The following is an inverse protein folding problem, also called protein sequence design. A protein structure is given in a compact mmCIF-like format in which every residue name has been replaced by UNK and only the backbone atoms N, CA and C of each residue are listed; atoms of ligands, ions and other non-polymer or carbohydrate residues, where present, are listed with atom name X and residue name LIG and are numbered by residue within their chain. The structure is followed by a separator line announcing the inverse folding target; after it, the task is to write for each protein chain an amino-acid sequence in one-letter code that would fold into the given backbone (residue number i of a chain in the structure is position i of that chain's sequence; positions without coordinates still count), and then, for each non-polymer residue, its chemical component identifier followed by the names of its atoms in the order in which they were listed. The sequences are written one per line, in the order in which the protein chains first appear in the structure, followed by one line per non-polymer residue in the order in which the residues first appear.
data_IF_276746256523
#
_entry.id   IF_276746256523
#
_cell.length_a   1.000
_cell.length_b   1.000
_cell.length_c   1.000
_cell.angle_alpha   90.00
_cell.angle_beta   90.00
_cell.angle_gamma   90.00
#
_symmetry.space_group_name_H-M   'P 1'
#
loop_
_entity.id
_entity.type
_entity.pdbx_description
1 polymer ?
#
# COMPACT_ATOMS: atom_id res chain seq x y z
N UNK A 1 -25.31 3.53 28.65
CA UNK A 1 -25.34 2.55 27.60
C UNK A 1 -25.48 2.99 26.09
N UNK A 2 -25.23 3.18 25.02
CA UNK A 2 -25.29 4.03 23.82
C UNK A 2 -26.44 2.94 22.86
N UNK A 3 -27.57 3.92 22.62
CA UNK A 3 -28.66 3.05 21.97
C UNK A 3 -27.96 2.44 20.82
N UNK A 4 -28.04 1.51 20.73
CA UNK A 4 -27.61 0.57 19.58
C UNK A 4 -28.62 0.58 18.37
N UNK A 5 -28.92 1.01 17.23
CA UNK A 5 -29.39 0.75 16.47
C UNK A 5 -30.37 -0.64 16.14
N UNK A 6 -31.42 -0.76 15.24
CA UNK A 6 -32.20 -1.66 15.79
C UNK A 6 -31.15 -3.23 14.94
N UNK A 7 -30.96 -2.70 14.03
CA UNK A 7 -30.33 -3.43 13.05
C UNK A 7 -29.32 -4.29 13.53
N UNK A 8 -28.34 -4.14 14.84
CA UNK A 8 -27.37 -4.78 15.57
C UNK A 8 -27.97 -5.55 16.32
N UNK A 9 -29.40 -5.65 16.58
CA UNK A 9 -30.23 -6.34 17.82
C UNK A 9 -30.74 -7.61 16.74
N UNK A 10 -30.72 -7.37 15.26
CA UNK A 10 -31.31 -8.21 14.61
C UNK A 10 -30.04 -9.11 14.05
N UNK A 11 -28.30 -8.65 13.88
CA UNK A 11 -27.46 -9.56 13.74
C UNK A 11 -26.93 -9.81 14.80
N UNK A 12 -27.29 -9.89 16.07
CA UNK A 12 -27.30 -10.55 17.22
C UNK A 12 -28.37 -11.85 16.89
N UNK A 13 -29.15 -11.65 16.96
CA UNK A 13 -30.08 -12.69 16.83
C UNK A 13 -30.16 -13.50 15.54
N UNK A 14 -29.09 -13.43 14.69
CA UNK A 14 -28.88 -14.05 13.57
C UNK A 14 -27.99 -15.21 14.30
N UNK A 15 -28.32 -16.47 14.01
CA UNK A 15 -27.35 -17.53 14.80
C UNK A 15 -26.48 -18.20 14.10
N UNK A 16 -27.09 -17.89 12.38
CA UNK A 16 -26.09 -18.44 11.21
C UNK A 16 -24.77 -17.62 10.79
N UNK A 17 -25.01 -16.48 11.13
CA UNK A 17 -23.50 -15.51 11.41
C UNK A 17 -22.57 -15.90 12.23
N UNK A 18 -22.89 -16.42 13.54
CA UNK A 18 -22.46 -16.76 14.96
C UNK A 18 -21.42 -17.82 14.02
N UNK A 19 -22.54 -19.11 13.22
CA UNK A 19 -22.07 -20.07 13.21
C UNK A 19 -21.12 -20.19 11.53
N UNK A 20 -21.50 -19.27 10.63
CA UNK A 20 -20.83 -19.36 9.68
C UNK A 20 -19.58 -18.28 8.98
N UNK A 21 -20.03 -17.38 9.95
CA UNK A 21 -18.80 -16.18 9.75
C UNK A 21 -17.77 -16.34 11.26
N UNK A 22 -17.62 -17.24 12.42
CA UNK A 22 -17.32 -17.45 13.21
C UNK A 22 -16.86 -15.78 13.99
N UNK A 23 -18.53 -15.42 14.43
CA UNK A 23 -18.48 -14.15 15.15
C UNK A 23 -18.82 -14.75 16.90
N UNK A 24 -18.10 -14.14 17.80
CA UNK A 24 -18.48 -14.07 18.57
C UNK A 24 -18.82 -12.63 19.69
N UNK A 25 -20.07 -12.45 20.11
CA UNK A 25 -20.93 -11.23 20.52
C UNK A 25 -19.80 -11.18 21.97
N UNK A 26 -19.58 -9.95 22.04
CA UNK A 26 -18.55 -9.06 23.24
C UNK A 26 -19.89 -8.86 24.32
N UNK A 27 -19.33 -9.00 25.46
CA UNK A 27 -19.68 -9.10 27.00
C UNK A 27 -19.18 -7.10 26.44
N UNK A 28 -19.47 -6.32 27.94
CA UNK A 28 -18.94 -5.55 28.31
C UNK A 28 -17.56 -5.46 28.76
N UNK A 29 -17.49 -6.06 29.32
CA UNK A 29 -15.74 -6.54 29.94
C UNK A 29 -14.96 -6.77 28.45
N UNK A 30 -15.55 -7.35 27.62
CA UNK A 30 -14.39 -7.87 26.22
C UNK A 30 -15.07 -6.64 25.56
N UNK A 31 -15.60 -5.66 25.29
CA UNK A 31 -15.75 -4.52 24.54
C UNK A 31 -14.87 -3.35 25.36
N UNK A 32 -14.80 -3.30 26.21
CA UNK A 32 -13.62 -2.39 27.18
C UNK A 32 -12.12 -2.76 27.08
N UNK A 33 -12.27 -4.22 27.01
CA UNK A 33 -10.80 -4.60 27.13
C UNK A 33 -10.11 -4.42 25.74
N UNK A 34 -10.99 -4.41 24.24
CA UNK A 34 -10.78 -4.40 23.20
C UNK A 34 -10.48 -2.89 22.58
N UNK A 35 -11.14 -2.13 22.99
CA UNK A 35 -11.27 -0.51 23.31
C UNK A 35 -9.65 -0.33 24.02
N UNK A 36 -9.24 -0.70 24.85
CA UNK A 36 -7.99 -0.50 25.76
C UNK A 36 -6.80 -0.70 24.81
N UNK A 37 -6.90 -2.40 24.11
CA UNK A 37 -6.10 -2.97 23.41
C UNK A 37 -5.82 -1.82 21.83
N UNK A 38 -6.67 -1.31 21.14
CA UNK A 38 -6.68 -0.29 20.61
C UNK A 38 -6.46 1.02 20.89
N UNK A 39 -6.22 1.53 21.81
CA UNK A 39 -6.04 2.90 22.64
C UNK A 39 -4.02 2.45 22.41
N UNK A 40 -4.02 1.68 23.37
CA UNK A 40 -2.32 1.60 23.71
C UNK A 40 -1.73 0.97 22.45
N UNK A 41 -2.36 0.50 21.57
CA UNK A 41 -1.43 0.00 19.73
C UNK A 41 -1.12 1.48 19.58
N UNK A 42 -2.54 2.00 19.50
CA UNK A 42 -2.66 3.39 18.72
C UNK A 42 -1.97 4.31 18.93
N UNK A 43 -1.58 4.35 19.94
CA UNK A 43 -0.48 5.33 20.40
C UNK A 43 0.96 5.28 20.89
N UNK A 44 1.18 3.63 19.93
CA UNK A 44 2.66 3.71 19.86
C UNK A 44 3.33 3.87 18.53
N UNK A 45 1.96 4.22 17.18
CA UNK A 45 2.36 4.48 15.84
C UNK A 45 2.12 5.89 15.93
N UNK A 46 3.83 6.22 14.92
CA UNK A 46 4.45 7.78 14.91
C UNK A 46 3.40 8.05 13.26
N UNK A 47 2.22 8.25 14.09
CA UNK A 47 1.49 9.26 12.98
C UNK A 47 1.23 11.11 13.23
N UNK A 48 1.48 11.55 12.06
CA UNK A 48 0.90 13.15 12.36
C UNK A 48 0.25 13.21 13.81
N UNK A 49 0.26 14.30 13.95
CA UNK A 49 -0.72 14.57 15.53
C UNK A 49 -2.68 14.87 15.28
N UNK A 50 -2.45 15.52 14.20
CA UNK A 50 -4.24 15.69 13.65
C UNK A 50 -4.79 14.44 13.10
N UNK A 51 -3.95 13.43 12.31
CA UNK A 51 -4.48 12.22 12.21
C UNK A 51 -4.51 12.07 13.43
N UNK A 52 -3.32 11.68 14.65
CA UNK A 52 -3.74 10.40 15.67
C UNK A 52 -5.26 10.71 16.39
N UNK A 53 -5.09 12.18 16.79
CA UNK A 53 -6.25 12.64 17.37
C UNK A 53 -7.48 12.35 16.60
N UNK A 54 -7.98 12.27 15.96
CA UNK A 54 -8.80 11.98 14.94
C UNK A 54 -9.01 10.40 15.18
N UNK A 55 -8.29 9.06 15.13
CA UNK A 55 -8.34 8.01 15.46
C UNK A 55 -8.35 7.87 16.40
N UNK A 56 -8.00 8.68 17.69
CA UNK A 56 -8.04 8.46 19.16
C UNK A 56 -9.62 8.40 19.84
N UNK A 57 -9.97 10.04 18.74
CA UNK A 57 -11.96 10.54 19.04
C UNK A 57 -12.81 8.68 18.55
N UNK A 58 -12.48 8.30 17.41
CA UNK A 58 -13.19 7.62 16.55
C UNK A 58 -12.93 6.34 17.42
N UNK A 59 -11.67 5.47 17.90
CA UNK A 59 -11.67 4.96 19.22
C UNK A 59 -12.50 5.06 20.04
N UNK A 60 -12.34 5.83 20.95
CA UNK A 60 -12.95 6.39 22.37
C UNK A 60 -14.55 6.42 22.20
N UNK A 61 -15.31 6.43 20.96
CA UNK A 61 -16.74 6.71 20.64
C UNK A 61 -16.98 5.21 19.48
N UNK A 62 -16.12 4.54 19.25
CA UNK A 62 -16.89 3.29 19.13
C UNK A 62 -17.58 1.93 19.48
N UNK A 63 -18.21 1.06 19.33
CA UNK A 63 -18.68 0.48 20.32
C UNK A 63 -18.10 -0.93 19.27
N UNK A 64 -16.98 -1.97 20.04
CA UNK A 64 -16.83 -2.92 19.41
C UNK A 64 -18.28 -4.21 19.38
N UNK A 65 -18.44 -4.85 18.84
CA UNK A 65 -19.79 -5.66 18.40
C UNK A 65 -19.38 -7.16 18.68
N UNK A 66 -18.19 -7.84 17.80
CA UNK A 66 -18.36 -8.57 18.07
C UNK A 66 -16.72 -9.25 17.27
N UNK A 67 -16.29 -10.15 18.11
CA UNK A 67 -15.02 -10.94 17.83
C UNK A 67 -15.32 -11.90 16.31
N UNK A 68 -14.19 -11.95 15.09
CA UNK A 68 -14.49 -12.57 14.07
C UNK A 68 -13.60 -13.47 14.10
N UNK A 69 -13.14 -13.96 12.53
CA UNK A 69 -12.18 -15.04 12.65
C UNK A 69 -10.87 -14.58 12.96
N UNK A 70 -9.96 -15.17 13.18
CA UNK A 70 -8.19 -15.14 13.26
C UNK A 70 -7.53 -15.22 12.09
N UNK A 71 -6.04 -14.19 11.95
CA UNK A 71 -5.17 -14.76 10.76
C UNK A 71 -3.91 -14.67 11.86
N UNK A 72 -3.11 -15.18 11.36
CA UNK A 72 -2.06 -15.27 11.84
C UNK A 72 -0.80 -15.35 10.99
N UNK A 73 0.39 -14.40 10.89
CA UNK A 73 1.50 -14.38 10.27
C UNK A 73 2.31 -15.68 10.08
N UNK A 74 2.84 -15.63 9.01
CA UNK A 74 3.75 -16.86 8.75
C UNK A 74 5.37 -16.60 9.77
N UNK A 75 5.72 -16.29 9.91
CA UNK A 75 7.01 -15.99 10.58
C UNK A 75 6.87 -16.10 11.82
N UNK A 76 6.62 -14.92 12.21
CA UNK A 76 6.73 -13.93 13.69
C UNK A 76 5.18 -14.94 14.60
N UNK A 77 4.26 -15.19 14.00
CA UNK A 77 3.45 -16.06 14.24
C UNK A 77 2.15 -15.11 15.44
N UNK A 78 2.07 -13.72 14.96
CA UNK A 78 1.59 -12.78 15.71
C UNK A 78 -0.12 -13.02 14.80
N UNK A 79 -0.94 -13.45 15.92
CA UNK A 79 -2.52 -13.37 15.36
C UNK A 79 -3.09 -12.04 15.55
N UNK A 80 -3.54 -11.61 14.06
CA UNK A 80 -4.68 -10.42 14.07
C UNK A 80 -5.83 -10.99 14.07
N UNK A 81 -7.04 -10.33 14.98
CA UNK A 81 -8.45 -10.78 14.97
C UNK A 81 -8.81 -9.65 14.78
N UNK A 82 -9.92 -10.24 13.46
CA UNK A 82 -11.13 -8.92 12.77
C UNK A 82 -12.02 -8.72 14.00
N UNK A 83 -12.42 -7.75 14.23
CA UNK A 83 -13.58 -7.12 14.88
C UNK A 83 -14.73 -6.05 14.23
N UNK A 84 -15.81 -6.66 14.46
CA UNK A 84 -16.91 -6.06 13.78
C UNK A 84 -17.13 -4.76 14.74
N UNK A 85 -17.46 -3.50 14.51
CA UNK A 85 -17.98 -2.46 15.26
C UNK A 85 -18.86 -1.28 14.28
N UNK A 86 -19.58 -0.70 15.83
CA UNK A 86 -20.52 0.02 15.30
C UNK A 86 -20.04 1.68 15.84
N UNK A 87 -19.79 2.80 14.87
CA UNK A 87 -19.78 3.90 14.90
C UNK A 87 -20.77 4.85 15.10
N UNK A 88 -21.20 5.26 16.02
CA UNK A 88 -22.53 6.18 16.35
C UNK A 88 -22.23 7.19 15.36
N UNK A 89 -21.33 7.86 15.04
CA UNK A 89 -21.31 9.06 14.13
C UNK A 89 -21.66 8.18 12.52
N UNK A 90 -21.60 7.23 12.38
CA UNK A 90 -21.73 6.88 11.36
C UNK A 90 -23.25 5.27 11.56
N UNK A 91 -24.11 5.67 11.61
CA UNK A 91 -25.08 4.90 12.61
C UNK A 91 -25.70 3.58 11.71
N UNK A 92 -25.68 3.76 10.09
CA UNK A 92 -26.20 2.98 8.74
C UNK A 92 -25.38 2.04 8.88
N UNK A 93 -24.49 1.63 9.11
CA UNK A 93 -23.48 1.19 8.66
C UNK A 93 -22.58 0.07 9.81
N UNK A 94 -22.27 -1.51 9.98
CA UNK A 94 -20.84 -1.70 10.69
C UNK A 94 -19.67 -1.62 9.75
N UNK A 95 -18.55 -1.44 10.64
CA UNK A 95 -17.06 -1.51 10.45
C UNK A 95 -16.55 -2.71 10.58
N UNK A 96 -15.52 -2.79 9.99
CA UNK A 96 -14.14 -4.13 9.95
C UNK A 96 -13.10 -3.98 10.11
N UNK A 97 -12.79 -3.59 11.95
CA UNK A 97 -11.22 -3.44 12.31
C UNK A 97 -10.24 -4.87 11.73
N UNK A 98 -9.55 -4.81 10.89
CA UNK A 98 -9.10 -6.33 10.24
C UNK A 98 -7.58 -6.44 11.69
N UNK A 99 -7.54 -5.02 12.52
CA UNK A 99 -6.59 -5.72 13.39
C UNK A 99 -6.12 -4.63 14.01
N UNK A 100 -6.28 -4.92 15.38
CA UNK A 100 -6.48 -4.01 16.60
C UNK A 100 -4.71 -2.97 16.36
N UNK A 101 -4.11 -3.17 15.66
CA UNK A 101 -2.86 -1.91 15.01
C UNK A 101 -3.76 -1.36 13.64
N UNK A 102 -4.86 -1.62 12.87
CA UNK A 102 -5.06 -0.86 11.83
C UNK A 102 -5.77 0.01 12.00
N UNK A 103 -5.14 1.57 11.50
CA UNK A 103 -5.72 3.02 11.52
C UNK A 103 -7.52 2.81 11.69
N UNK A 104 -7.70 3.51 12.57
CA UNK A 104 -9.30 3.55 12.67
C UNK A 104 -10.16 3.78 11.48
N UNK A 105 -9.50 5.12 10.70
CA UNK A 105 -10.03 5.50 9.15
C UNK A 105 -10.21 4.24 8.32
N UNK A 106 -8.92 3.08 8.63
CA UNK A 106 -9.12 2.10 7.47
C UNK A 106 -9.49 1.53 7.74
N UNK A 107 -10.43 0.90 8.73
CA UNK A 107 -11.66 0.04 9.13
C UNK A 107 -12.77 -0.24 7.84
N UNK A 108 -12.41 -1.45 7.66
CA UNK A 108 -13.76 -1.90 6.01
C UNK A 108 -15.06 -1.91 6.24
N UNK A 109 -15.83 -2.02 5.52
CA UNK A 109 -17.31 -1.26 5.49
C UNK A 109 -17.78 -3.24 5.75
N UNK A 110 -18.86 -3.59 6.45
CA UNK A 110 -19.36 -4.33 6.49
C UNK A 110 -20.64 -4.25 6.47
N UNK A 111 -21.03 -3.46 6.42
CA UNK A 111 -23.15 -3.02 5.99
C UNK A 111 -23.39 -3.25 7.36
N UNK A 112 -25.02 -3.30 7.36
CA UNK A 112 -25.79 -3.12 8.25
C UNK A 112 -26.62 -4.93 8.77
N UNK A 113 -26.68 -5.38 7.20
CA UNK A 113 -27.46 -6.47 7.11
C UNK A 113 -26.83 -7.64 7.20
N UNK A 114 -26.86 -9.16 7.18
CA UNK A 114 -26.58 -10.11 7.76
C UNK A 114 -25.90 -10.60 6.12
N UNK A 115 -26.47 -10.31 5.15
CA UNK A 115 -26.17 -10.84 3.71
C UNK A 115 -24.65 -9.90 3.53
N UNK A 116 -24.83 -8.31 3.76
CA UNK A 116 -23.93 -7.71 3.95
C UNK A 116 -22.38 -7.94 4.18
N UNK A 117 -22.63 -8.35 5.54
CA UNK A 117 -21.64 -8.92 6.70
C UNK A 117 -21.02 -9.91 6.01
N UNK A 118 -21.99 -11.43 5.41
CA UNK A 118 -21.16 -12.33 4.92
C UNK A 118 -20.34 -11.91 3.43
N UNK A 119 -20.26 -11.30 2.81
CA UNK A 119 -20.11 -10.51 2.05
C UNK A 119 -19.18 -9.71 2.08
N UNK A 120 -18.58 -9.00 3.14
CA UNK A 120 -17.50 -8.56 3.62
C UNK A 120 -16.17 -8.57 4.43
N UNK A 121 -17.35 -9.90 5.41
CA UNK A 121 -16.12 -10.61 5.44
C UNK A 121 -15.65 -11.63 4.56
N UNK A 122 -16.20 -12.42 3.71
CA UNK A 122 -15.80 -13.53 2.67
C UNK A 122 -14.73 -12.57 1.91
N UNK A 123 -14.88 -11.69 1.78
CA UNK A 123 -13.75 -10.66 1.06
C UNK A 123 -12.34 -10.71 1.41
N UNK A 124 -12.71 -10.61 2.67
CA UNK A 124 -11.41 -10.67 3.72
C UNK A 124 -10.96 -11.52 4.17
N UNK A 125 -11.35 -13.18 3.86
CA UNK A 125 -11.10 -14.23 4.38
C UNK A 125 -11.42 -15.22 3.38
N UNK A 126 -10.75 -15.17 2.13
CA UNK A 126 -10.60 -16.04 0.95
C UNK A 126 -9.96 -17.40 0.81
N UNK A 127 -9.99 -18.18 0.72
CA UNK A 127 -10.43 -19.46 1.24
C UNK A 127 -8.60 -20.08 0.53
N UNK A 128 -8.56 -19.72 -0.41
CA UNK A 128 -6.48 -19.55 -1.06
C UNK A 128 -6.22 -18.58 -1.22
N UNK A 129 -4.91 -18.47 -1.61
CA UNK A 129 -4.05 -17.26 -2.33
C UNK A 129 -4.02 -17.28 -3.90
N UNK A 130 -4.45 -16.32 -3.98
CA UNK A 130 -4.60 -15.97 -5.63
C UNK A 130 -3.15 -15.86 -5.81
N UNK A 131 -2.60 -16.48 -7.19
CA UNK A 131 -1.42 -15.90 -8.52
C UNK A 131 -1.43 -14.78 -8.36
N UNK A 132 -0.38 -14.23 -8.43
CA UNK A 132 -0.36 -12.56 -8.79
C UNK A 132 -0.70 -12.28 -10.36
N UNK A 133 -0.36 -13.12 -11.03
CA UNK A 133 -1.62 -13.22 -12.90
C UNK A 133 -3.35 -13.50 -12.57
N UNK A 134 -3.64 -13.57 -11.28
CA UNK A 134 -5.16 -13.71 -11.25
C UNK A 134 -5.82 -12.81 -10.94
N UNK A 135 -5.16 -11.69 -9.75
CA UNK A 135 -5.58 -10.30 -9.31
C UNK A 135 -5.88 -9.65 -10.44
N UNK A 136 -7.01 -9.05 -10.67
CA UNK A 136 -7.52 -8.32 -12.07
C UNK A 136 -6.80 -6.80 -12.18
N UNK A 137 -6.82 -6.36 -10.64
CA UNK A 137 -6.22 -5.00 -10.68
C UNK A 137 -4.52 -4.96 -10.46
N UNK A 138 -4.07 -4.17 -10.86
CA UNK A 138 -2.78 -3.32 -10.83
C UNK A 138 -2.57 -1.88 -10.54
N UNK A 139 -2.03 -1.44 -9.71
CA UNK A 139 -2.01 0.17 -9.41
C UNK A 139 -0.05 0.67 -8.74
N UNK A 140 0.01 1.53 -9.35
CA UNK A 140 1.36 2.00 -9.00
C UNK A 140 1.24 3.48 -8.92
N UNK A 141 1.81 3.35 -7.06
CA UNK A 141 2.23 4.57 -6.50
C UNK A 141 3.23 4.96 -6.02
N UNK A 142 4.13 6.10 -6.26
CA UNK A 142 5.41 6.65 -5.63
C UNK A 142 5.09 7.37 -4.63
N UNK A 143 6.16 7.16 -3.36
CA UNK A 143 6.26 7.93 -2.56
C UNK A 143 7.74 8.36 -2.56
N UNK A 144 7.51 9.69 -2.34
CA UNK A 144 9.55 10.17 -2.35
C UNK A 144 9.78 10.20 -1.26
N UNK A 145 10.92 9.37 -0.53
CA UNK A 145 11.15 9.13 1.00
C UNK A 145 12.72 9.20 0.76
N UNK A 146 13.04 9.86 2.39
CA UNK A 146 14.40 10.34 1.59
C UNK A 146 14.86 9.22 2.88
N UNK A 147 15.18 7.60 2.16
CA UNK A 147 15.49 6.45 2.83
C UNK A 147 16.46 6.23 1.91
N UNK A 148 17.85 5.79 2.08
CA UNK A 148 18.69 4.84 1.50
C UNK A 148 18.85 3.02 1.33
N UNK A 149 18.02 2.74 2.28
CA UNK A 149 18.09 1.13 1.94
C UNK A 149 16.53 0.89 2.38
N UNK A 150 16.72 -0.81 2.57
CA UNK A 150 15.24 -1.23 2.43
C UNK A 150 14.54 -1.65 4.06
N UNK A 151 15.49 -1.17 4.88
CA UNK A 151 15.37 -2.13 6.44
C UNK A 151 14.32 -0.79 7.15
N UNK A 152 14.27 0.10 6.97
CA UNK A 152 13.77 0.94 7.77
C UNK A 152 12.27 0.85 7.20
N UNK A 153 11.74 0.35 6.16
CA UNK A 153 10.76 0.80 5.78
C UNK A 153 10.15 -1.01 6.30
N UNK A 154 10.93 -1.95 5.63
CA UNK A 154 11.12 -3.39 5.99
C UNK A 154 10.36 -3.35 7.61
N UNK A 155 11.20 -3.01 8.80
CA UNK A 155 10.81 -3.24 10.23
C UNK A 155 9.90 -2.40 10.41
N UNK A 156 9.60 -1.14 9.69
CA UNK A 156 8.17 -0.62 10.07
C UNK A 156 6.86 -1.17 9.74
N UNK A 157 7.26 -1.95 8.82
CA UNK A 157 5.87 -3.00 7.90
C UNK A 157 5.98 -4.05 8.71
N UNK A 158 6.52 -4.93 9.42
CA UNK A 158 7.20 -5.92 9.90
C UNK A 158 6.54 -5.57 11.58
N UNK A 159 6.85 -4.56 12.23
CA UNK A 159 6.94 -3.87 13.60
C UNK A 159 5.05 -3.27 13.54
N UNK A 160 4.79 -2.91 12.62
CA UNK A 160 3.58 -1.82 13.27
C UNK A 160 2.15 -2.26 12.27
N UNK A 161 2.34 -3.17 11.10
CA UNK A 161 1.63 -3.50 10.10
C UNK A 161 1.23 -4.93 10.20
N UNK A 162 -0.03 -5.05 10.94
CA UNK A 162 -0.35 -6.46 11.63
C UNK A 162 -1.09 -6.93 10.53
N UNK A 163 -1.56 -6.06 9.63
CA UNK A 163 -2.29 -6.67 8.33
C UNK A 163 -1.27 -7.19 7.27
N UNK A 164 -0.51 -7.32 7.69
CA UNK A 164 0.35 -7.41 6.75
C UNK A 164 0.87 -9.00 6.97
N UNK A 165 1.21 -9.89 6.08
CA UNK A 165 1.99 -10.98 6.34
C UNK A 165 3.82 -10.96 6.42
N UNK A 166 4.39 -11.32 7.43
CA UNK A 166 5.50 -10.68 7.31
C UNK A 166 6.77 -11.77 6.74
N UNK A 167 6.10 -12.65 5.52
CA UNK A 167 6.96 -13.19 5.04
C UNK A 167 7.39 -12.65 3.55
N UNK A 168 8.20 -11.83 3.61
CA UNK A 168 8.65 -10.94 2.44
C UNK A 168 9.90 -11.68 1.67
N UNK A 169 9.69 -11.27 0.31
CA UNK A 169 10.56 -11.86 -0.71
C UNK A 169 11.24 -10.63 -1.90
N UNK A 170 12.34 -10.87 -2.29
CA UNK A 170 12.70 -10.04 -2.85
C UNK A 170 12.44 -10.23 -4.63
N UNK A 171 12.86 -9.45 -5.66
CA UNK A 171 12.63 -9.48 -6.91
C UNK A 171 12.90 -10.36 -7.91
N UNK A 172 13.94 -11.41 -7.30
CA UNK A 172 14.20 -12.97 -8.24
C UNK A 172 12.90 -13.73 -8.28
N UNK A 173 11.68 -12.98 -7.73
CA UNK A 173 10.21 -14.02 -7.42
C UNK A 173 8.99 -13.07 -7.86
N UNK A 174 8.26 -13.30 -8.83
CA UNK A 174 7.24 -12.52 -9.20
C UNK A 174 6.07 -12.96 -8.66
N UNK A 175 5.71 -13.97 -7.71
CA UNK A 175 5.04 -14.01 -6.96
C UNK A 175 5.51 -14.92 -5.25
N UNK A 176 4.62 -14.95 -4.63
CA UNK A 176 4.92 -15.21 -3.32
C UNK A 176 5.34 -16.83 -3.23
N UNK A 177 6.50 -17.00 -2.92
CA UNK A 177 7.38 -18.37 -2.56
C UNK A 177 6.79 -18.87 -1.26
N UNK A 178 6.18 -18.28 -0.23
CA UNK A 178 5.92 -18.42 0.57
C UNK A 178 4.58 -19.51 1.05
N UNK A 179 3.67 -19.85 -0.64
CA UNK A 179 2.45 -20.48 -0.52
C UNK A 179 2.66 -22.57 -0.53
N UNK A 180 3.95 -22.39 -0.55
CA UNK A 180 4.05 -23.84 -0.70
C UNK A 180 5.06 -24.27 0.70
N UNK A 181 5.35 -23.35 1.64
CA UNK A 181 6.12 -23.36 3.11
C UNK A 181 5.22 -23.99 4.17
N UNK A 182 5.52 -25.25 3.89
CA UNK A 182 4.88 -26.07 5.48
C UNK A 182 4.94 -24.91 6.81
N UNK A 183 3.57 -24.58 7.31
CA UNK A 183 3.80 -23.65 8.51
C UNK A 183 4.37 -24.02 9.84
N UNK A 184 4.87 -25.03 10.14
CA UNK A 184 5.42 -25.41 11.16
C UNK A 184 6.77 -25.91 11.27
N UNK A 185 7.06 -25.47 9.47
CA UNK A 185 8.91 -25.62 9.20
C UNK A 185 9.71 -25.26 10.67
N UNK A 186 10.50 -26.41 10.99
CA UNK A 186 11.73 -26.09 11.72
C UNK A 186 12.64 -24.77 11.19
N UNK A 187 13.34 -24.07 12.44
CA UNK A 187 13.51 -23.18 12.26
C UNK A 187 15.10 -23.07 10.70
N UNK A 188 15.63 -23.76 11.21
CA UNK A 188 16.71 -24.16 10.25
C UNK A 188 16.26 -24.30 8.57
N UNK A 189 14.74 -24.76 8.22
CA UNK A 189 14.78 -25.10 7.12
C UNK A 189 14.11 -23.61 6.58
N UNK A 190 13.63 -22.49 7.67
CA UNK A 190 12.86 -21.20 7.49
C UNK A 190 14.43 -20.68 7.06
N UNK A 191 14.97 -20.84 7.88
CA UNK A 191 16.45 -19.94 8.10
C UNK A 191 16.93 -19.71 5.98
N UNK A 192 17.25 -21.48 5.61
CA UNK A 192 17.48 -21.34 3.93
C UNK A 192 15.92 -20.86 3.26
N UNK A 193 14.77 -20.78 3.30
CA UNK A 193 14.13 -20.47 2.62
C UNK A 193 13.98 -18.92 3.18
N UNK A 194 14.06 -17.91 3.96
CA UNK A 194 14.89 -16.31 3.93
C UNK A 194 15.79 -16.24 3.40
N UNK A 195 16.69 -17.16 3.13
CA UNK A 195 17.80 -16.81 2.37
C UNK A 195 17.67 -16.65 0.83
N UNK A 196 16.72 -17.75 0.49
CA UNK A 196 16.60 -18.25 -0.63
C UNK A 196 15.67 -17.00 -1.22
N UNK A 197 14.43 -16.74 -0.67
CA UNK A 197 13.27 -15.82 -1.17
C UNK A 197 13.77 -14.47 -0.87
N UNK A 198 14.99 -14.19 -0.47
CA UNK A 198 15.71 -12.82 -0.24
C UNK A 198 16.03 -12.48 -1.56
N UNK A 199 16.67 -13.29 -2.59
CA UNK A 199 17.13 -12.70 -3.63
C UNK A 199 16.31 -11.89 -4.47
N UNK A 200 17.74 -10.88 -5.34
CA UNK A 200 17.44 -10.42 -6.23
C UNK A 200 17.53 -10.93 -7.88
N UNK A 201 16.68 -10.00 -8.39
CA UNK A 201 16.81 -10.68 -10.44
C UNK A 201 17.52 -9.59 -10.96
N UNK A 202 18.68 -10.18 -11.86
CA UNK A 202 19.44 -9.16 -12.21
C UNK A 202 18.79 -8.05 -13.47
N UNK A 203 18.80 -6.88 -13.79
CA UNK A 203 18.37 -6.08 -14.52
C UNK A 203 16.78 -5.93 -14.23
N UNK A 204 16.26 -6.09 -13.17
CA UNK A 204 15.43 -5.74 -12.39
C UNK A 204 15.77 -4.65 -10.80
N UNK A 205 14.97 -3.53 -10.99
CA UNK A 205 14.69 -2.55 -9.31
C UNK A 205 14.61 -3.61 -8.73
N UNK A 206 16.14 -3.68 -7.57
CA UNK A 206 15.87 -3.99 -6.44
C UNK A 206 14.30 -3.81 -5.65
N UNK A 207 13.70 -4.70 -5.07
CA UNK A 207 12.51 -4.61 -4.77
C UNK A 207 12.17 -5.99 -4.03
N UNK A 208 11.32 -5.75 -2.77
CA UNK A 208 10.81 -6.63 -1.77
C UNK A 208 9.27 -6.55 -1.98
N UNK A 209 8.37 -7.91 -2.13
CA UNK A 209 7.16 -8.42 -1.96
C UNK A 209 6.37 -8.44 -0.96
N UNK A 210 5.63 -8.29 -0.43
CA UNK A 210 4.44 -8.78 0.63
C UNK A 210 3.51 -9.36 -0.20
N UNK A 211 2.79 -9.92 0.89
CA UNK A 211 1.04 -10.11 1.01
C UNK A 211 0.57 -9.55 2.23
N UNK A 212 -0.57 -8.87 1.84
CA UNK A 212 -1.57 -8.53 2.78
C UNK A 212 -1.85 -9.75 3.35
N UNK A 213 -2.01 -9.61 4.82
CA UNK A 213 -2.64 -11.02 5.78
C UNK A 213 -4.33 -11.19 5.40
N UNK A 214 -5.25 -10.36 4.99
CA UNK A 214 -6.44 -10.46 5.18
C UNK A 214 -6.82 -10.51 3.70
N UNK A 215 -7.01 -9.61 2.65
CA UNK A 215 -7.31 -9.50 1.40
C UNK A 215 -6.70 -10.81 0.09
N UNK A 216 -5.26 -10.85 0.82
CA UNK A 216 -4.61 -11.67 0.15
C UNK A 216 -3.88 -11.25 -1.11
N UNK A 217 -4.04 -9.79 -1.03
CA UNK A 217 -3.65 -9.01 -2.16
C UNK A 217 -1.72 -8.59 -2.12
N UNK A 218 -1.49 -8.73 -3.14
CA UNK A 218 0.20 -8.49 -2.76
C UNK A 218 0.99 -7.12 -3.15
N UNK A 219 1.92 -6.88 -2.45
CA UNK A 219 2.27 -4.92 -2.18
C UNK A 219 3.60 -5.67 -2.44
N UNK A 220 3.98 -5.03 -3.88
CA UNK A 220 5.69 -4.77 -4.26
C UNK A 220 6.41 -3.33 -3.61
N UNK A 221 7.93 -3.62 -3.08
CA UNK A 221 7.93 -1.82 -2.82
C UNK A 221 9.39 -2.15 -3.78
N UNK A 222 9.54 -1.07 -4.91
CA UNK A 222 10.76 -1.12 -5.31
C UNK A 222 11.45 0.26 -5.27
N UNK A 223 12.87 0.17 -5.09
CA UNK A 223 13.63 1.29 -5.02
C UNK A 223 14.35 1.80 -6.33
N UNK A 224 13.65 3.14 -6.47
CA UNK A 224 14.03 4.22 -7.38
C UNK A 224 15.07 5.11 -7.28
N UNK A 225 15.57 5.40 -8.44
CA UNK A 225 16.46 6.83 -8.21
C UNK A 225 15.35 7.76 -7.88
N UNK A 226 16.56 8.94 -7.10
CA UNK A 226 15.99 10.16 -7.02
C UNK A 226 15.49 9.83 -5.53
N UNK A 227 15.39 8.65 -4.13
CA UNK A 227 14.64 8.98 -3.62
C UNK A 227 13.02 8.68 -3.73
N UNK A 228 12.65 8.24 -5.02
CA UNK A 228 11.66 7.20 -5.10
C UNK A 228 11.74 5.93 -4.82
N UNK A 229 10.33 5.74 -3.97
CA UNK A 229 9.53 4.66 -3.70
C UNK A 229 8.66 3.95 -4.99
N UNK A 230 8.51 3.11 -5.37
CA UNK A 230 7.57 2.47 -6.00
C UNK A 230 6.98 1.40 -5.49
N UNK A 231 5.72 1.60 -4.97
CA UNK A 231 4.67 0.37 -4.43
C UNK A 231 3.52 0.14 -5.54
N UNK A 232 4.00 -1.08 -5.74
CA UNK A 232 3.21 -2.18 -6.98
C UNK A 232 2.34 -2.49 -6.57
N UNK A 233 1.06 -2.55 -6.59
CA UNK A 233 -0.11 -2.90 -5.73
C UNK A 233 -0.72 -4.14 -6.94
N UNK A 234 -1.18 -5.10 -6.38
CA UNK A 234 -1.69 -5.85 -7.28
C UNK A 234 -3.46 -6.86 -6.29
N UNK A 235 -4.09 -6.72 -7.07
CA UNK A 235 -5.38 -7.23 -6.02
C UNK A 235 -6.65 -7.00 -6.30
N UNK A 236 -8.10 -7.85 -5.84
CA UNK A 236 -9.25 -7.84 -6.48
C UNK A 236 -9.87 -6.81 -5.84
N UNK A 237 -10.69 -5.77 -6.85
CA UNK A 237 -11.32 -4.63 -6.09
C UNK A 237 -12.57 -5.02 -4.54
N UNK A 238 -12.08 -4.32 -3.77
CA UNK A 238 -13.19 -4.32 -2.37
C UNK A 238 -14.28 -2.99 -2.55
N UNK A 239 -15.25 -3.59 -1.99
CA UNK A 239 -16.18 -2.43 -1.99
C UNK A 239 -16.06 -1.22 -0.29
N UNK A 240 -15.00 -0.50 -0.16
CA UNK A 240 -14.64 -0.13 0.70
C UNK A 240 -14.11 1.40 0.42
N UNK A 241 -15.45 2.01 -0.73
CA UNK A 241 -15.02 3.41 -1.57
C UNK A 241 -14.61 4.24 -0.47
N UNK A 242 -16.15 4.20 0.59
CA UNK A 242 -16.23 5.08 2.00
C UNK A 242 -15.18 5.02 2.89
N UNK A 243 -14.28 3.42 2.96
CA UNK A 243 -13.53 3.86 4.20
C UNK A 243 -12.30 4.34 3.45
N UNK A 244 -11.67 4.29 2.09
CA UNK A 244 -10.73 4.83 1.31
C UNK A 244 -11.46 6.27 1.55
N UNK A 245 -12.41 6.74 0.60
CA UNK A 245 -12.71 8.52 1.10
C UNK A 245 -12.24 8.60 2.89
N UNK A 246 -12.53 8.30 3.52
CA UNK A 246 -12.18 8.87 4.96
C UNK A 246 -10.87 8.93 4.98
N UNK A 247 -9.76 8.08 4.43
CA UNK A 247 -8.46 7.81 4.56
C UNK A 247 -7.64 9.07 3.54
N UNK A 248 -8.32 8.71 2.44
CA UNK A 248 -7.23 9.98 1.37
C UNK A 248 -7.81 11.13 1.76
N UNK A 249 -8.70 11.34 2.60
CA UNK A 249 -9.43 12.87 2.72
C UNK A 249 -9.79 13.46 1.21
N UNK A 250 -10.67 14.72 0.88
CA UNK A 250 -10.85 15.38 0.17
C UNK A 250 -10.27 16.00 -0.84
N UNK A 251 -8.95 15.75 -0.84
CA UNK A 251 -7.89 16.39 -1.41
C UNK A 251 -7.87 15.76 -3.16
N UNK A 252 -7.95 16.49 -4.11
CA UNK A 252 -7.90 15.62 -5.42
C UNK A 252 -6.68 15.22 -5.75
N UNK A 253 -5.42 15.59 -5.25
CA UNK A 253 -4.13 15.62 -5.51
C UNK A 253 -3.96 14.08 -5.08
N UNK A 254 -4.48 13.14 -4.30
CA UNK A 254 -4.27 12.55 -2.87
C UNK A 254 -4.76 10.81 -3.25
N UNK A 255 -6.07 11.01 -4.10
CA UNK A 255 -7.24 10.29 -4.25
C UNK A 255 -6.56 8.54 -4.14
N UNK A 256 -6.55 7.77 -3.58
CA UNK A 256 -6.26 6.46 -3.96
C UNK A 256 -7.75 5.74 -4.63
N UNK A 257 -7.18 4.42 -5.29
CA UNK A 257 -7.87 4.00 -6.28
C UNK A 257 -9.56 3.40 -5.12
N UNK A 258 -10.84 3.78 -5.42
CA UNK A 258 -11.72 4.01 -4.40
C UNK A 258 -12.00 2.18 -3.99
N UNK A 259 -11.66 1.14 -4.81
CA UNK A 259 -11.40 0.26 -4.82
C UNK A 259 -10.79 -0.73 -4.18
N UNK A 260 -9.58 0.16 -3.85
CA UNK A 260 -8.07 -0.31 -2.96
C UNK A 260 -8.99 -0.92 -2.03
N UNK A 261 -8.19 -2.30 -1.42
CA UNK A 261 -8.43 -3.29 -0.26
C UNK A 261 -8.03 -2.08 0.95
N UNK A 262 -8.77 -1.69 2.37
CA UNK A 262 -8.15 -1.26 3.40
C UNK A 262 -6.94 -1.88 3.96
N UNK A 263 -6.83 -3.01 3.56
CA UNK A 263 -5.17 -3.35 4.29
C UNK A 263 -4.22 -3.27 3.25
N UNK A 264 -4.12 -3.01 2.13
CA UNK A 264 -3.50 -2.11 1.08
C UNK A 264 -3.51 -0.91 1.25
N UNK A 265 -4.76 -0.24 1.55
CA UNK A 265 -4.92 1.38 1.71
C UNK A 265 -4.08 2.14 2.74
N UNK A 266 -4.28 1.06 4.46
CA UNK A 266 -3.31 1.05 5.73
C UNK A 266 -1.93 1.54 5.48
N UNK A 267 -1.10 0.47 4.48
CA UNK A 267 0.11 -0.22 4.12
C UNK A 267 0.93 1.91 3.31
N UNK A 268 -0.21 2.17 2.49
CA UNK A 268 -0.27 3.80 1.99
C UNK A 268 -0.56 4.70 2.75
N UNK A 269 -1.03 4.63 3.85
CA UNK A 269 -0.93 6.18 4.71
C UNK A 269 0.44 6.88 5.63
N UNK A 270 1.61 5.74 5.77
CA UNK A 270 2.65 6.62 5.53
C UNK A 270 3.03 7.48 4.71
N UNK A 271 2.89 8.65 4.84
CA UNK A 271 4.16 9.76 3.73
C UNK A 271 3.10 10.04 2.70
N UNK A 272 3.42 10.65 2.27
CA UNK A 272 2.86 11.08 0.41
C UNK A 272 2.45 10.15 -0.43
N UNK A 273 1.63 9.79 -1.40
CA UNK A 273 1.71 8.93 -2.14
C UNK A 273 1.27 9.78 -3.62
N UNK A 274 1.58 9.64 -4.65
CA UNK A 274 1.69 10.03 -5.90
C UNK A 274 1.30 9.41 -6.80
N UNK A 275 -0.46 9.38 -7.37
CA UNK A 275 -0.47 8.57 -7.70
C UNK A 275 -0.17 8.51 -9.33
N UNK A 276 -0.56 7.98 -10.34
CA UNK A 276 -0.48 8.37 -11.83
C UNK A 276 -1.21 9.61 -12.15
N UNK A 277 -2.48 9.46 -11.26
CA UNK A 277 -3.45 10.81 -11.79
C UNK A 277 -3.21 11.82 -11.04
N UNK A 278 -2.29 11.87 -9.81
CA UNK A 278 -2.18 12.76 -9.05
C UNK A 278 -0.82 13.76 -9.67
N UNK A 279 0.01 12.89 -10.52
CA UNK A 279 1.08 12.87 -11.34
C UNK A 279 0.52 14.13 -12.60
N UNK A 280 -0.45 13.20 -13.35
CA UNK A 280 -1.26 14.31 -14.05
C UNK A 280 -1.36 15.15 -14.17
N UNK A 281 -2.53 15.34 -12.71
CA UNK A 281 -3.67 16.54 -12.41
C UNK A 281 -2.16 17.67 -12.36
N UNK A 282 -1.02 17.47 -11.50
CA UNK A 282 0.30 18.10 -11.42
C UNK A 282 0.88 18.74 -12.51
N UNK A 283 0.72 17.89 -13.78
CA UNK A 283 1.33 18.41 -15.43
C UNK A 283 0.89 20.12 -15.77
N UNK A 284 -0.56 20.71 -15.21
CA UNK A 284 -0.88 21.88 -14.88
C UNK A 284 0.42 22.65 -14.16
N UNK A 285 1.15 22.62 -13.61
CA UNK A 285 1.46 22.87 -12.59
C UNK A 285 3.22 23.08 -12.69
N UNK A 286 3.68 23.84 -12.99
CA UNK A 286 5.48 24.05 -13.47
C UNK A 286 5.87 22.86 -12.79
N UNK A 287 5.93 21.79 -13.90
CA UNK A 287 6.73 20.35 -13.66
C UNK A 287 8.39 20.91 -13.39
N UNK A 288 8.84 20.16 -12.48
CA UNK A 288 10.30 19.85 -12.36
C UNK A 288 10.92 18.09 -12.98
N UNK A 289 11.94 18.68 -12.80
CA UNK A 289 12.82 16.86 -12.90
C UNK A 289 12.19 15.93 -11.88
N UNK A 290 11.91 16.42 -10.47
CA UNK A 290 11.38 15.87 -10.21
C UNK A 290 9.94 14.56 -10.05
N UNK A 291 9.50 15.62 -11.04
CA UNK A 291 7.76 14.94 -11.24
C UNK A 291 7.87 14.01 -12.53
N UNK A 292 9.34 14.53 -13.46
CA UNK A 292 9.29 13.84 -14.69
C UNK A 292 10.18 11.85 -13.69
N UNK A 293 10.94 12.32 -13.01
CA UNK A 293 11.66 11.29 -12.32
C UNK A 293 10.48 10.53 -11.90
N UNK A 294 9.41 10.88 -11.18
CA UNK A 294 8.06 10.16 -10.64
C UNK A 294 7.63 9.34 -11.55
N UNK A 295 7.10 10.33 -12.57
CA UNK A 295 6.69 9.43 -13.55
C UNK A 295 7.15 8.32 -14.22
N UNK A 296 8.72 8.81 -14.66
CA UNK A 296 9.77 7.35 -15.11
C UNK A 296 8.99 6.10 -14.20
N UNK A 297 9.03 6.43 -12.62
CA UNK A 297 9.18 5.12 -11.74
C UNK A 297 7.64 4.28 -11.71
N UNK A 298 6.52 5.26 -11.84
CA UNK A 298 5.56 4.83 -12.02
C UNK A 298 4.86 3.81 -13.47
N UNK A 299 5.38 4.73 -14.19
CA UNK A 299 5.23 4.40 -15.87
C UNK A 299 6.52 3.98 -16.82
N UNK A 300 7.30 2.71 -16.24
CA UNK A 300 8.44 2.75 -17.16
C UNK A 300 8.10 2.33 -18.38
N UNK A 301 8.70 3.12 -19.58
CA UNK A 301 8.38 3.04 -21.17
C UNK A 301 6.60 3.16 -21.72
N UNK A 302 5.99 3.72 -20.62
CA UNK A 302 4.62 4.55 -21.69
C UNK A 302 4.97 5.22 -22.24
N UNK A 303 3.89 5.19 -23.41
CA UNK A 303 4.29 6.34 -24.79
C UNK A 303 3.61 7.56 -24.30
N UNK A 304 2.27 7.43 -22.91
CA UNK A 304 2.51 8.92 -22.24
C UNK A 304 3.32 9.62 -21.95
N UNK A 305 4.12 8.63 -20.89
CA UNK A 305 5.74 8.94 -19.87
C UNK A 305 6.53 9.72 -21.73
N UNK A 306 6.81 9.20 -22.14
CA UNK A 306 7.75 9.36 -23.61
C UNK A 306 7.41 10.59 -23.94
N UNK A 307 5.90 10.60 -24.44
CA UNK A 307 5.32 12.29 -25.14
C UNK A 307 5.82 13.30 -23.82
N UNK A 308 5.43 12.72 -22.21
CA UNK A 308 6.16 14.10 -21.65
C UNK A 308 7.10 14.43 -21.74
N UNK A 309 8.15 13.61 -21.41
CA UNK A 309 9.69 13.73 -21.26
C UNK A 309 9.86 14.54 -22.73
N UNK A 310 9.43 14.76 -23.75
CA UNK A 310 9.72 15.29 -25.26
C UNK A 310 9.33 16.39 -25.33
N UNK A 311 7.79 16.99 -24.42
CA UNK A 311 7.74 17.82 -23.98
C UNK A 311 8.55 18.69 -22.85
N UNK A 312 9.11 18.10 -22.08
CA UNK A 312 9.60 18.48 -21.39
C UNK A 312 11.40 18.60 -21.72
N UNK A 313 12.02 18.19 -22.40
CA UNK A 313 13.24 18.59 -23.55
C UNK A 313 12.91 20.00 -24.02
N UNK A 314 11.81 19.85 -24.65
CA UNK A 314 11.54 21.08 -25.76
C UNK A 314 11.59 22.58 -24.78
N UNK A 315 10.19 22.18 -23.56
CA UNK A 315 10.09 23.27 -22.87
C UNK A 315 11.79 23.63 -22.42
N UNK A 316 12.67 23.57 -21.91
CA UNK A 316 13.83 23.39 -20.72
C UNK A 316 15.11 23.34 -21.85
N UNK A 317 15.18 23.31 -23.11
CA UNK A 317 16.01 23.58 -24.26
C UNK A 317 16.87 24.98 -23.85
N UNK A 318 17.16 25.88 -22.92
CA UNK A 318 17.59 26.90 -22.65
C UNK A 318 17.45 26.82 -20.80
N UNK A 319 16.93 26.13 -20.36
CA UNK A 319 16.28 26.24 -18.51
C UNK A 319 17.92 25.32 -17.80
N UNK A 320 18.35 25.87 -16.77
CA UNK A 320 19.01 24.82 -16.06
C UNK A 320 17.91 23.42 -15.47
N UNK A 321 17.15 23.28 -15.47
CA UNK A 321 16.01 21.96 -15.28
C UNK A 321 16.54 20.86 -16.52
N UNK A 322 16.65 21.11 -17.65
CA UNK A 322 17.08 20.33 -18.78
C UNK A 322 18.46 19.38 -18.10
N UNK A 323 19.25 19.87 -17.06
CA UNK A 323 20.97 19.62 -16.76
C UNK A 323 20.22 18.16 -15.57
N UNK A 324 19.18 18.61 -15.10
CA UNK A 324 18.55 17.16 -13.96
C UNK A 324 18.19 16.30 -14.75
N UNK A 325 17.14 16.80 -15.75
CA UNK A 325 16.47 15.65 -16.63
C UNK A 325 17.51 14.74 -17.38
N UNK A 326 18.69 15.44 -17.91
CA UNK A 326 19.26 14.43 -18.19
C UNK A 326 20.13 13.31 -17.52
N UNK A 327 19.74 13.84 -15.72
CA UNK A 327 20.51 12.67 -15.24
C UNK A 327 19.19 11.78 -14.87
N UNK A 328 17.91 11.80 -15.22
CA UNK A 328 16.60 10.99 -14.90
C UNK A 328 16.47 10.14 -16.06
N UNK A 329 16.91 10.69 -17.69
CA UNK A 329 16.78 9.78 -18.60
C UNK A 329 18.24 8.96 -18.12
N UNK A 330 19.20 8.69 -17.24
CA UNK A 330 20.24 7.95 -17.86
C UNK A 330 20.29 7.53 -16.75
N UNK A 331 18.89 7.64 -15.83
CA UNK A 331 19.13 6.57 -14.15
C UNK A 331 17.93 5.88 -14.86
N UNK A 332 16.85 6.00 -15.62
CA UNK A 332 16.06 5.19 -16.65
C UNK A 332 16.44 4.66 -17.88
N UNK A 333 17.89 4.65 -18.10
CA UNK A 333 17.94 4.37 -19.26
C UNK A 333 17.03 4.51 -20.57
N UNK A 334 17.12 5.99 -20.70
CA UNK A 334 16.13 6.13 -22.09
C UNK A 334 17.12 6.55 -22.87
N UNK A 335 18.24 5.82 -23.68
CA UNK A 335 19.26 6.09 -24.05
C UNK A 335 18.95 7.13 -25.68
N UNK A 336 17.42 6.54 -26.22
CA UNK A 336 17.37 7.22 -27.50
C UNK A 336 16.63 8.73 -27.13
N UNK A 337 16.39 9.31 -25.54
CA UNK A 337 15.44 10.60 -25.05
C UNK A 337 17.39 11.21 -25.23
N UNK A 338 18.05 10.81 -24.70
CA UNK A 338 19.76 11.38 -24.12
C UNK A 338 19.86 11.78 -26.18
N UNK A 339 19.80 11.15 -27.15
CA UNK A 339 20.15 11.49 -28.37
C UNK A 339 19.82 12.83 -28.85
N UNK A 340 18.23 12.70 -28.09
CA UNK A 340 17.51 13.48 -28.49
C UNK A 340 17.74 14.76 -28.55
N UNK A 341 18.37 15.14 -26.84
CA UNK A 341 18.54 16.16 -25.62
C UNK A 341 19.86 16.21 -26.51
N UNK A 342 20.84 15.37 -26.84
CA UNK A 342 22.41 16.52 -27.76
C UNK A 342 21.91 16.57 -28.33
N UNK A 343 21.32 16.45 -29.95
CA UNK A 343 20.86 16.97 -30.55
C UNK A 343 20.08 18.43 -30.93
N UNK A 344 19.56 18.64 -29.69
CA UNK A 344 18.69 20.05 -30.11
C UNK A 344 19.10 20.80 -28.94
N UNK A 345 19.76 20.48 -27.70
CA UNK A 345 20.35 21.14 -26.95
C UNK A 345 21.55 22.03 -27.66
N UNK A 346 21.35 23.66 -27.17
CA UNK A 346 22.42 24.54 -27.58
C UNK A 346 23.68 25.29 -26.42
N UNK A 347 23.28 24.20 -25.14
CA UNK A 347 24.48 24.36 -24.08
C UNK A 347 25.24 22.67 -24.42
N UNK A 348 26.32 23.82 -24.42
CA UNK A 348 27.86 23.09 -24.88
C UNK A 348 28.26 21.74 -23.57
N UNK A 349 27.87 22.55 -22.32
CA UNK A 349 28.32 21.18 -21.09
C UNK A 349 27.22 20.18 -21.10
N UNK A 350 25.69 20.65 -21.26
CA UNK A 350 24.65 19.45 -21.52
C UNK A 350 25.25 18.94 -22.27
N UNK A 351 24.96 18.81 -24.03
CA UNK A 351 26.03 18.26 -25.27
C UNK A 351 27.20 17.53 -25.11
N UNK A 352 28.12 17.95 -24.17
CA UNK A 352 29.53 17.09 -23.53
C UNK A 352 29.16 16.04 -22.50
N UNK A 353 28.40 16.69 -21.96
CA UNK A 353 28.16 15.83 -20.78
C UNK A 353 26.86 14.22 -21.69
N UNK A 354 26.22 14.72 -22.08
CA UNK A 354 25.25 13.63 -22.70
C UNK A 354 26.33 12.71 -24.02
N UNK A 355 27.35 13.42 -24.23
CA UNK A 355 28.18 12.36 -24.88
C UNK A 355 29.17 11.44 -24.66
N UNK A 356 29.34 12.28 -23.34
CA UNK A 356 30.21 10.97 -22.12
C UNK A 356 29.28 9.46 -21.66
N UNK A 357 27.92 10.37 -21.56
CA UNK A 357 26.85 9.28 -21.30
C UNK A 357 26.95 8.19 -22.49
N UNK A 358 26.74 8.27 -23.44
CA UNK A 358 26.50 7.65 -24.49
C UNK A 358 27.79 7.20 -25.33
N UNK A 359 28.98 7.46 -24.92
CA UNK A 359 30.27 7.15 -25.06
C UNK A 359 30.21 5.24 -25.08
N UNK A 360 30.90 4.10 -25.96
CA UNK A 360 30.46 2.99 -25.84
C UNK A 360 31.27 2.64 -24.76
N UNK A 361 31.33 1.74 -24.05
CA UNK A 361 31.61 1.55 -22.78
C UNK A 361 32.02 1.98 -21.50
N UNK A 362 30.53 2.46 -21.16
CA UNK A 362 29.93 3.53 -19.92
C UNK A 362 28.46 2.64 -19.72
N UNK A 363 28.34 2.11 -20.25
CA UNK A 363 27.26 1.00 -19.58
C UNK A 363 27.25 0.31 -18.43
N UNK A 364 27.28 0.50 -17.17
CA UNK A 364 27.41 -0.69 -16.50
C UNK A 364 25.84 -0.96 -16.13
#
# INVERSE_FOLDING_TARGET
MKDLPAWVGELQNDAALSSDLALTWLDAEAQDATRDLWRSTWNQVPFDEAFHERGAKRIERCVPLAEGPVRRRRLQKTESKMVLVFDPEEPDVAWLSLSHAMPPAAWAVAGSTAAELRSAIGYYTPASDSAALELPRTERLVKPIEIESFDPIKNSIEALELWIDDASWGSAFFDDPWTNVERDAGMMLLSIYLRKTGAQSPGCRPSFGYRTLWSRSLMTIEQHPFGHWVFDLKYRPAKDRRAIEMLSGSEEGARLPPDLPVDLAASLMRGSSLTRESLRINQSRDWGPGEVAALCAVDPGEATTIANIRSAIGAWAGDPKLFDLVQVLRAYEHTALLFEVAATTKDEVIRAMVGDLLAPGVAS
#
